data_IF_172957745134
#
_entry.id   IF_172957745134
#
_cell.length_a   1.000
_cell.length_b   1.000
_cell.length_c   1.000
_cell.angle_alpha   90.00
_cell.angle_beta   90.00
_cell.angle_gamma   90.00
#
_symmetry.space_group_name_H-M   'P 1'
#
loop_
_entity.id
_entity.type
_entity.pdbx_description
1 polymer ?
#
# COMPACT_ATOMS: atom_id res chain seq x y z
N UNK A 1 -17.20 3.78 57.25
CA UNK A 1 -18.57 4.50 57.05
C UNK A 1 -17.88 5.69 56.41
N UNK A 2 -17.64 5.88 54.69
CA UNK A 2 -18.06 6.69 53.44
C UNK A 2 -18.88 6.54 52.21
N UNK A 3 -19.88 7.30 52.69
CA UNK A 3 -20.88 7.75 51.38
C UNK A 3 -20.24 7.78 50.20
N UNK A 4 -20.55 7.48 49.19
CA UNK A 4 -19.73 8.03 47.48
C UNK A 4 -21.49 8.21 47.28
N UNK A 5 -21.72 9.61 46.73
CA UNK A 5 -22.84 10.56 46.45
C UNK A 5 -23.11 10.00 44.64
N UNK A 6 -22.87 8.96 43.53
CA UNK A 6 -22.71 8.89 41.70
C UNK A 6 -23.88 8.24 41.63
N UNK A 7 -24.62 7.74 42.42
CA UNK A 7 -25.76 6.48 41.81
C UNK A 7 -26.74 7.49 40.78
N UNK A 8 -26.97 8.85 40.91
CA UNK A 8 -28.34 9.15 40.58
C UNK A 8 -28.25 10.28 39.12
N UNK A 9 -26.30 10.74 38.91
CA UNK A 9 -26.16 11.37 37.39
C UNK A 9 -26.22 10.69 36.35
N UNK A 10 -25.43 8.98 36.53
CA UNK A 10 -25.29 8.14 35.46
C UNK A 10 -26.68 7.60 34.79
N UNK A 11 -27.92 7.72 35.53
CA UNK A 11 -28.76 7.08 35.19
C UNK A 11 -29.88 8.41 34.36
N UNK A 12 -30.02 9.88 34.75
CA UNK A 12 -29.86 10.76 34.68
C UNK A 12 -29.33 11.35 32.70
N UNK A 13 -27.84 10.38 33.03
CA UNK A 13 -26.99 10.77 31.95
C UNK A 13 -27.82 9.80 30.73
N UNK A 14 -27.66 8.35 31.11
CA UNK A 14 -28.73 7.31 29.53
C UNK A 14 -30.14 7.71 29.75
N UNK A 15 -30.88 8.88 30.39
CA UNK A 15 -32.29 8.91 30.56
C UNK A 15 -32.54 10.04 29.06
N UNK A 16 -31.13 11.38 29.31
CA UNK A 16 -30.82 12.10 27.88
C UNK A 16 -30.82 11.41 26.65
N UNK A 17 -29.93 10.11 26.46
CA UNK A 17 -29.98 9.36 25.38
C UNK A 17 -30.83 8.77 24.78
N UNK A 18 -31.70 8.62 25.76
CA UNK A 18 -33.39 7.85 24.58
C UNK A 18 -33.85 9.19 24.12
N UNK A 19 -33.56 10.12 24.91
CA UNK A 19 -34.58 11.14 24.09
C UNK A 19 -34.01 11.78 22.82
N UNK A 20 -32.89 11.53 22.38
CA UNK A 20 -31.59 11.99 21.28
C UNK A 20 -32.05 10.79 20.33
N UNK A 21 -32.70 9.30 20.57
CA UNK A 21 -32.70 8.65 19.37
C UNK A 21 -33.99 8.54 19.47
N UNK A 22 -35.25 9.59 19.69
CA UNK A 22 -36.64 9.71 19.71
C UNK A 22 -37.15 9.99 18.38
N UNK A 23 -36.38 11.03 17.55
CA UNK A 23 -36.61 11.46 16.15
C UNK A 23 -35.53 10.84 15.24
N UNK A 24 -36.08 9.75 15.22
CA UNK A 24 -35.87 9.13 13.87
C UNK A 24 -37.15 9.26 12.88
N UNK A 25 -37.25 9.56 11.89
CA UNK A 25 -38.97 9.29 11.35
C UNK A 25 -39.17 7.85 10.70
N UNK A 26 -40.34 7.54 11.67
CA UNK A 26 -40.52 6.33 11.56
C UNK A 26 -40.84 6.32 9.63
N UNK A 27 -40.93 5.83 8.76
CA UNK A 27 -41.24 5.87 7.53
C UNK A 27 -41.18 4.33 7.09
N UNK A 28 -41.73 3.26 7.01
CA UNK A 28 -41.64 2.03 6.09
C UNK A 28 -40.21 1.48 4.90
N UNK A 29 -40.60 -0.23 5.32
CA UNK A 29 -39.91 -0.79 4.83
C UNK A 29 -39.32 -0.40 3.14
N UNK A 30 -38.21 -0.56 2.51
CA UNK A 30 -37.39 -0.36 1.64
C UNK A 30 -36.30 0.40 1.62
N UNK A 31 -34.82 -0.05 1.98
CA UNK A 31 -33.77 -0.17 1.32
C UNK A 31 -33.28 1.59 1.71
N UNK A 32 -32.37 1.58 2.45
CA UNK A 32 -31.28 2.92 2.69
C UNK A 32 -29.96 2.79 2.38
N UNK A 33 -29.47 2.69 1.44
CA UNK A 33 -27.58 3.01 1.51
C UNK A 33 -27.63 3.98 2.58
N UNK A 34 -27.03 4.13 3.75
CA UNK A 34 -26.49 4.84 4.75
C UNK A 34 -25.10 5.27 4.88
N UNK A 35 -24.73 5.68 3.27
CA UNK A 35 -23.51 6.47 3.24
C UNK A 35 -23.62 7.74 4.29
N UNK A 36 -23.06 7.98 5.47
CA UNK A 36 -23.32 8.50 6.59
C UNK A 36 -23.24 9.91 5.84
N UNK A 37 -24.16 10.73 6.11
CA UNK A 37 -24.50 12.25 5.25
C UNK A 37 -23.17 13.20 5.56
N UNK A 38 -22.25 13.56 4.56
CA UNK A 38 -21.13 14.46 5.14
C UNK A 38 -21.40 15.63 6.08
N UNK A 39 -22.34 16.37 6.48
CA UNK A 39 -22.85 17.27 7.46
C UNK A 39 -23.00 16.50 8.97
N UNK A 40 -23.08 15.46 9.01
CA UNK A 40 -23.29 14.16 10.01
C UNK A 40 -21.78 14.26 10.63
N UNK A 41 -21.18 13.95 10.24
CA UNK A 41 -19.84 13.99 10.40
C UNK A 41 -18.82 15.11 10.75
N UNK A 42 -19.44 16.41 9.90
CA UNK A 42 -18.59 17.65 10.63
C UNK A 42 -19.70 17.81 12.21
N UNK A 43 -20.57 17.43 11.90
CA UNK A 43 -21.39 17.51 13.78
C UNK A 43 -20.50 16.92 14.57
N UNK A 44 -19.64 15.54 14.45
CA UNK A 44 -19.23 14.91 15.51
C UNK A 44 -17.81 15.29 15.69
N UNK A 45 -17.40 15.52 14.96
CA UNK A 45 -15.78 16.56 14.83
C UNK A 45 -15.81 17.81 15.56
N UNK A 46 -17.11 18.58 15.23
CA UNK A 46 -17.00 19.93 16.34
C UNK A 46 -17.02 19.73 17.40
N UNK A 47 -17.83 18.61 17.36
CA UNK A 47 -17.92 18.31 19.52
C UNK A 47 -17.06 17.26 19.73
N UNK A 48 -15.48 17.03 19.27
CA UNK A 48 -14.65 16.23 19.43
C UNK A 48 -13.36 17.42 19.91
N UNK A 49 -13.59 18.84 19.41
CA UNK A 49 -12.20 19.53 19.83
C UNK A 49 -11.25 19.60 18.77
N UNK A 50 -11.53 19.26 17.71
CA UNK A 50 -10.31 19.24 16.74
C UNK A 50 -10.32 20.53 15.92
N UNK A 51 -9.44 21.57 15.13
CA UNK A 51 -9.48 22.64 15.02
C UNK A 51 -11.12 22.93 14.59
N UNK A 52 -11.57 24.45 14.99
CA UNK A 52 -12.51 25.17 13.96
C UNK A 52 -12.33 25.81 13.23
N UNK A 53 -12.36 25.24 11.75
CA UNK A 53 -12.23 25.93 10.66
C UNK A 53 -14.37 26.52 10.31
N UNK A 54 -14.06 27.33 9.70
CA UNK A 54 -15.60 27.78 9.70
C UNK A 54 -16.43 27.27 8.28
N UNK A 55 -17.67 27.17 8.47
CA UNK A 55 -18.09 26.82 7.46
C UNK A 55 -17.73 27.00 5.86
N UNK A 56 -17.78 28.45 6.21
CA UNK A 56 -17.10 28.80 4.65
C UNK A 56 -15.80 28.71 4.08
N UNK A 57 -14.35 27.90 5.06
CA UNK A 57 -13.37 28.00 4.30
C UNK A 57 -13.46 26.37 4.50
N UNK A 58 -14.28 25.60 4.86
CA UNK A 58 -14.92 24.37 4.51
C UNK A 58 -15.11 23.92 2.95
N UNK A 59 -16.02 24.72 3.11
CA UNK A 59 -16.81 25.26 1.73
C UNK A 59 -15.92 25.25 0.38
N UNK A 60 -14.45 26.26 0.81
CA UNK A 60 -13.55 26.98 -0.45
C UNK A 60 -13.07 25.69 -0.71
N UNK A 61 -12.71 25.01 0.86
CA UNK A 61 -11.49 23.90 0.87
C UNK A 61 -12.00 22.53 -0.33
N UNK A 62 -13.10 22.07 -0.06
CA UNK A 62 -13.97 21.06 -0.99
C UNK A 62 -14.01 21.48 -2.11
N UNK A 63 -14.39 22.65 -2.49
CA UNK A 63 -14.29 23.56 -4.19
C UNK A 63 -12.96 23.00 -4.88
N UNK A 64 -11.79 23.62 -4.02
CA UNK A 64 -10.85 23.43 -4.67
C UNK A 64 -10.46 21.87 -5.14
N UNK A 65 -10.48 20.81 -3.77
CA UNK A 65 -10.12 19.99 -3.72
C UNK A 65 -11.32 19.18 -5.07
N UNK A 66 -12.47 19.69 -5.46
CA UNK A 66 -12.97 18.86 -6.11
C UNK A 66 -12.48 19.32 -7.78
N UNK A 67 -12.34 20.36 -8.10
CA UNK A 67 -11.41 20.85 -9.44
C UNK A 67 -10.55 20.04 -9.21
N UNK A 68 -9.10 19.98 -8.41
CA UNK A 68 -8.50 19.04 -8.33
C UNK A 68 -8.42 17.75 -8.98
N UNK A 69 -9.68 16.98 -8.19
CA UNK A 69 -10.02 15.72 -8.19
C UNK A 69 -10.71 15.57 -9.56
N UNK A 70 -11.70 16.16 -10.24
CA UNK A 70 -11.69 16.27 -12.11
C UNK A 70 -10.64 16.14 -12.70
N UNK A 71 -8.97 16.81 -12.36
CA UNK A 71 -8.13 16.50 -13.53
C UNK A 71 -7.18 15.65 -13.22
N UNK A 72 -7.11 15.20 -11.92
CA UNK A 72 -5.80 14.31 -11.64
C UNK A 72 -6.22 13.44 -10.55
N UNK A 73 -7.61 13.02 -10.17
CA UNK A 73 -8.03 12.64 -8.98
C UNK A 73 -7.72 10.83 -9.32
N UNK A 74 -7.93 10.32 -10.14
CA UNK A 74 -8.16 8.88 -10.52
C UNK A 74 -6.40 8.30 -10.75
N UNK A 75 -5.53 9.55 -10.75
CA UNK A 75 -4.05 9.19 -10.96
C UNK A 75 -3.29 9.04 -9.35
N UNK A 76 -3.95 9.94 -8.68
CA UNK A 76 -3.41 10.17 -7.53
C UNK A 76 -4.21 8.79 -6.53
N UNK A 77 -5.14 8.28 -6.81
CA UNK A 77 -5.77 7.29 -6.20
C UNK A 77 -4.85 5.65 -6.28
N UNK A 78 -4.38 5.79 -7.75
CA UNK A 78 -3.78 4.87 -8.24
C UNK A 78 -2.52 4.96 -7.75
N UNK A 79 -1.84 5.66 -7.53
CA UNK A 79 -0.44 6.33 -6.52
C UNK A 79 -0.32 6.22 -5.61
N UNK A 80 -1.85 6.40 -5.00
CA UNK A 80 -1.81 6.00 -3.41
C UNK A 80 -2.27 4.72 -3.14
N UNK A 81 -2.71 3.89 -3.89
CA UNK A 81 -3.22 2.41 -3.70
C UNK A 81 -4.22 2.80 -3.04
N UNK A 82 -5.31 3.49 -3.57
CA UNK A 82 -6.39 3.66 -2.83
C UNK A 82 -6.68 3.96 -1.24
N UNK A 83 -5.55 4.24 -0.73
CA UNK A 83 -5.18 4.67 0.70
C UNK A 83 -4.74 6.09 0.96
N UNK A 84 -5.29 6.67 2.12
CA UNK A 84 -5.05 7.75 2.65
C UNK A 84 -3.19 7.85 2.61
N UNK A 85 -2.80 8.84 2.03
CA UNK A 85 -1.50 8.95 1.53
C UNK A 85 -0.97 10.22 2.99
N UNK A 86 -1.67 10.22 4.16
CA UNK A 86 -1.12 11.23 5.48
C UNK A 86 -0.11 10.05 5.85
N UNK A 87 1.14 10.49 6.29
CA UNK A 87 1.78 9.45 7.49
C UNK A 87 1.07 9.03 8.98
N UNK A 88 0.70 7.66 8.84
CA UNK A 88 0.37 6.98 9.97
C UNK A 88 -1.78 6.76 9.57
N UNK A 89 -1.83 7.17 8.50
CA UNK A 89 -3.34 7.36 8.48
C UNK A 89 -3.46 5.93 6.98
N UNK A 90 -4.09 4.90 6.87
CA UNK A 90 -3.97 3.89 6.24
C UNK A 90 -6.03 3.86 5.72
N UNK A 91 -6.84 4.67 5.97
CA UNK A 91 -7.89 4.78 5.53
C UNK A 91 -8.16 4.93 4.42
N UNK A 92 -9.56 3.77 3.70
CA UNK A 92 -9.44 3.29 2.23
C UNK A 92 -10.00 5.12 1.84
N UNK A 93 -9.75 5.50 0.69
CA UNK A 93 -10.02 6.71 -0.48
C UNK A 93 -11.30 5.96 -0.95
N UNK A 94 -11.54 4.79 -1.29
CA UNK A 94 -12.71 4.57 -1.84
C UNK A 94 -13.42 3.05 -0.78
N UNK A 95 -14.70 4.22 -0.49
CA UNK A 95 -16.03 3.08 0.51
C UNK A 95 -16.70 2.58 -0.07
N UNK A 96 -16.77 0.87 0.20
CA UNK A 96 -18.13 -0.13 -0.25
C UNK A 96 -19.01 -0.48 0.49
N UNK A 97 -19.74 -0.66 -0.34
CA UNK A 97 -21.62 -0.24 0.83
C UNK A 97 -22.20 -1.46 0.02
N UNK A 98 -22.40 -2.93 0.78
CA UNK A 98 -22.80 -3.16 -0.84
C UNK A 98 -21.70 -3.72 -1.93
N UNK A 99 -22.13 -3.58 -2.77
CA UNK A 99 -21.66 -3.78 -4.24
C UNK A 99 -21.37 -2.20 -4.73
N UNK A 100 -21.52 -1.14 -3.90
CA UNK A 100 -21.46 0.26 -4.52
C UNK A 100 -20.17 0.47 -3.84
N UNK A 101 -19.28 1.57 -4.89
CA UNK A 101 -18.07 1.98 -4.50
C UNK A 101 -18.62 3.37 -4.42
N UNK A 102 -17.87 4.61 -3.54
CA UNK A 102 -17.94 6.01 -3.42
C UNK A 102 -16.58 6.26 -3.20
N UNK A 103 -16.66 7.63 -3.70
CA UNK A 103 -14.93 7.95 -3.34
C UNK A 103 -15.28 8.95 -1.98
N UNK A 104 -14.05 8.75 -1.22
CA UNK A 104 -13.90 9.57 0.06
C UNK A 104 -12.61 10.04 0.06
N UNK A 105 -12.17 10.43 -0.87
CA UNK A 105 -11.06 11.59 -0.26
C UNK A 105 -11.12 13.05 -0.86
N UNK A 106 -9.90 13.88 -0.73
CA UNK A 106 -9.82 15.10 -1.11
C UNK A 106 -8.30 15.01 -2.08
N UNK A 107 -8.28 16.30 -2.55
CA UNK A 107 -6.68 16.23 -3.19
C UNK A 107 -6.31 17.82 -2.28
N UNK A 108 -5.07 17.84 -1.90
CA UNK A 108 -4.27 19.15 -1.44
C UNK A 108 -2.97 18.83 -2.44
N UNK A 109 -2.58 20.46 -2.55
CA UNK A 109 -1.55 20.92 -2.80
C UNK A 109 -0.57 20.39 -1.42
N UNK A 110 0.63 19.80 -1.64
CA UNK A 110 1.53 19.63 -0.70
C UNK A 110 2.39 21.13 -0.20
N UNK A 111 2.51 21.81 -1.40
CA UNK A 111 3.68 22.97 -1.21
C UNK A 111 2.38 24.51 -1.56
N UNK A 112 1.42 24.85 -0.59
CA UNK A 112 0.36 25.51 -1.08
C UNK A 112 0.86 26.68 -2.05
N UNK A 113 1.65 27.26 -1.97
CA UNK A 113 2.83 28.25 -2.72
C UNK A 113 2.92 28.35 -4.04
N UNK A 114 2.97 26.63 -4.37
CA UNK A 114 3.71 26.35 -5.65
C UNK A 114 2.34 25.89 -6.65
N UNK A 115 2.25 25.34 -8.05
CA UNK A 115 1.37 24.96 -9.03
C UNK A 115 1.13 23.70 -8.44
N UNK A 116 -0.29 23.73 -8.81
CA UNK A 116 -1.03 22.28 -8.47
C UNK A 116 -0.43 21.29 -9.97
N UNK A 117 0.43 20.76 -9.81
CA UNK A 117 1.16 19.74 -10.51
C UNK A 117 0.92 18.32 -10.09
N UNK A 118 0.88 17.53 -10.65
CA UNK A 118 0.85 15.85 -10.30
C UNK A 118 2.00 15.45 -8.97
N UNK A 119 3.16 16.28 -8.75
CA UNK A 119 4.18 15.76 -8.09
C UNK A 119 4.19 16.91 -6.84
N UNK A 120 3.31 17.36 -6.99
CA UNK A 120 2.57 18.89 -5.34
C UNK A 120 1.51 18.07 -5.49
N UNK A 121 0.66 17.43 -5.65
CA UNK A 121 -0.50 17.17 -5.33
C UNK A 121 -0.47 15.60 -4.38
N UNK A 122 -1.20 15.43 -2.90
CA UNK A 122 -1.66 14.31 -2.67
C UNK A 122 -3.04 13.96 -2.49
N UNK A 123 -3.27 12.81 -2.28
CA UNK A 123 -4.49 12.68 -1.93
C UNK A 123 -4.89 12.24 -0.60
N UNK A 124 -5.85 12.71 0.35
CA UNK A 124 -6.02 12.62 1.72
C UNK A 124 -7.46 11.99 1.72
N UNK A 125 -7.77 11.07 2.77
CA UNK A 125 -8.96 10.92 3.77
C UNK A 125 -9.82 12.38 4.00
N UNK A 126 -10.88 12.79 4.31
CA UNK A 126 -11.79 14.16 4.76
C UNK A 126 -11.19 14.45 6.06
N UNK A 127 -10.71 13.51 6.97
CA UNK A 127 -9.93 14.02 8.12
C UNK A 127 -8.26 14.68 8.21
N UNK A 128 -7.78 13.87 7.38
CA UNK A 128 -6.34 14.40 7.62
C UNK A 128 -6.22 15.19 6.66
N UNK A 129 -7.32 15.36 5.18
CA UNK A 129 -7.32 16.94 4.74
C UNK A 129 -7.71 17.97 5.41
N UNK A 130 -8.54 18.09 6.42
CA UNK A 130 -9.24 18.94 7.14
C UNK A 130 -8.19 19.66 7.91
N UNK A 131 -7.32 18.71 8.61
CA UNK A 131 -6.19 18.58 9.63
C UNK A 131 -5.25 19.62 8.92
N UNK A 132 -5.04 19.19 7.76
CA UNK A 132 -3.88 19.50 7.09
C UNK A 132 -3.72 21.28 6.62
N UNK A 133 -5.15 21.31 5.93
CA UNK A 133 -5.71 22.57 5.68
C UNK A 133 -5.97 23.47 7.02
N UNK A 134 -6.72 23.08 8.04
CA UNK A 134 -6.12 23.95 9.23
C UNK A 134 -4.36 23.98 9.99
N UNK A 135 -3.54 23.10 9.68
CA UNK A 135 -1.95 22.92 10.04
C UNK A 135 -1.22 22.77 9.01
N UNK A 136 -0.92 23.56 8.37
CA UNK A 136 0.27 22.88 7.49
C UNK A 136 1.83 23.49 7.35
N UNK A 137 1.83 23.60 8.67
CA UNK A 137 3.66 23.91 9.27
C UNK A 137 4.35 23.21 8.52
N UNK A 138 5.79 23.78 8.17
CA UNK A 138 7.16 22.82 7.69
C UNK A 138 7.21 21.86 8.21
N UNK A 139 7.27 21.08 9.16
CA UNK A 139 7.32 19.33 9.49
C UNK A 139 6.39 19.09 8.62
N UNK A 140 4.48 19.27 8.66
CA UNK A 140 3.69 18.22 7.66
C UNK A 140 3.96 18.39 6.54
N UNK A 141 4.35 19.62 5.90
CA UNK A 141 4.80 19.92 4.45
C UNK A 141 6.09 18.87 4.35
N UNK A 142 6.94 18.63 4.85
CA UNK A 142 8.13 17.98 4.77
C UNK A 142 7.88 16.54 4.79
N UNK A 143 6.82 16.10 5.64
CA UNK A 143 6.83 14.70 5.63
C UNK A 143 5.39 14.35 4.61
N UNK A 144 4.66 15.35 4.06
CA UNK A 144 4.23 14.80 2.76
C UNK A 144 4.79 14.74 1.57
N UNK A 145 5.87 15.90 1.65
CA UNK A 145 6.48 16.00 0.22
C UNK A 145 7.45 14.13 0.59
N UNK A 146 7.93 13.64 1.90
CA UNK A 146 8.86 12.24 1.31
C UNK A 146 7.75 11.25 1.29
N UNK A 147 6.60 11.74 1.58
CA UNK A 147 5.46 10.54 1.30
C UNK A 147 4.98 10.55 -0.09
N UNK A 148 4.91 11.63 -1.29
CA UNK A 148 5.05 11.98 -2.39
C UNK A 148 6.40 11.10 -3.13
N UNK A 149 7.29 11.50 -2.86
CA UNK A 149 8.69 10.88 -3.31
C UNK A 149 8.68 8.95 -3.59
N UNK A 150 8.22 8.90 -2.11
CA UNK A 150 8.06 7.06 -2.28
C UNK A 150 7.17 6.77 -2.97
N UNK A 151 5.94 7.26 -3.10
CA UNK A 151 5.02 6.72 -3.83
C UNK A 151 5.26 7.39 -5.37
N UNK A 152 5.64 8.33 -5.63
CA UNK A 152 6.17 8.42 -7.18
C UNK A 152 7.29 7.53 -7.56
N UNK A 153 8.23 7.42 -6.40
CA UNK A 153 9.39 6.32 -7.16
C UNK A 153 8.74 5.03 -7.18
N UNK A 154 7.63 4.55 -6.45
CA UNK A 154 7.26 2.88 -6.49
C UNK A 154 6.30 2.84 -7.51
N UNK A 155 5.08 4.19 -8.58
CA UNK A 155 4.71 4.15 -9.76
C UNK A 155 5.38 4.00 -10.70
N UNK A 156 6.69 5.11 -10.43
CA UNK A 156 7.46 4.83 -11.81
C UNK A 156 8.48 3.40 -11.99
N UNK A 157 8.91 2.33 -10.67
CA UNK A 157 9.40 1.86 -10.84
C UNK A 157 8.53 0.34 -11.39
N UNK A 158 6.85 0.27 -11.04
CA UNK A 158 5.93 -0.75 -11.73
C UNK A 158 5.88 -0.18 -13.04
N UNK A 159 5.80 0.91 -13.42
CA UNK A 159 5.26 1.61 -14.47
C UNK A 159 6.53 0.95 -15.67
N UNK A 160 8.01 0.77 -15.30
CA UNK A 160 9.30 0.60 -15.95
C UNK A 160 9.30 -0.93 -16.64
N UNK A 161 7.95 -1.69 -15.63
CA UNK A 161 8.28 -3.10 -15.82
C UNK A 161 6.53 -3.40 -15.91
N UNK A 162 5.96 -2.60 -16.46
CA UNK A 162 4.51 -2.65 -16.52
C UNK A 162 3.95 -3.90 -17.69
N UNK A 163 4.52 -3.74 -18.98
CA UNK A 163 4.30 -4.22 -20.29
C UNK A 163 4.91 -5.73 -20.10
N UNK A 164 5.43 -6.35 -19.69
CA UNK A 164 6.51 -7.09 -19.58
C UNK A 164 5.15 -8.31 -18.85
N UNK A 165 4.85 -9.18 -20.25
CA UNK A 165 4.21 -10.24 -19.32
C UNK A 165 5.14 -11.32 -18.80
N UNK A 166 4.31 -11.54 -17.57
CA UNK A 166 5.14 -12.93 -16.90
C UNK A 166 4.73 -14.17 -17.46
N UNK A 167 5.79 -15.02 -18.28
CA UNK A 167 5.43 -16.49 -18.58
C UNK A 167 4.64 -17.32 -17.36
N UNK A 168 3.95 -18.63 -17.91
CA UNK A 168 3.28 -18.77 -16.99
C UNK A 168 4.39 -20.15 -15.99
N UNK A 169 4.85 -20.06 -16.26
CA UNK A 169 6.25 -21.02 -15.80
C UNK A 169 6.45 -20.55 -14.62
N UNK A 170 6.67 -19.43 -13.96
CA UNK A 170 6.50 -18.30 -12.76
C UNK A 170 5.67 -19.02 -11.70
N UNK A 171 4.34 -18.93 -12.78
CA UNK A 171 3.09 -19.54 -12.16
C UNK A 171 3.02 -20.78 -11.18
N UNK A 172 3.76 -21.68 -12.43
CA UNK A 172 3.90 -23.08 -12.20
C UNK A 172 4.94 -23.34 -10.59
N UNK A 173 6.40 -22.53 -10.64
CA UNK A 173 7.42 -22.46 -9.97
C UNK A 173 6.32 -22.12 -8.34
N UNK A 174 5.65 -21.00 -8.56
CA UNK A 174 5.46 -20.44 -6.90
C UNK A 174 3.94 -21.34 -6.70
N UNK A 175 3.34 -21.60 -7.46
CA UNK A 175 2.28 -22.80 -7.38
C UNK A 175 2.64 -23.98 -6.61
N UNK A 176 3.59 -24.45 -7.28
CA UNK A 176 4.50 -25.70 -6.58
C UNK A 176 5.25 -25.19 -5.07
N UNK A 177 6.15 -24.38 -4.97
CA UNK A 177 6.22 -23.92 -3.44
C UNK A 177 5.34 -23.78 -2.44
N UNK A 178 3.88 -22.86 -2.58
CA UNK A 178 3.08 -23.08 -1.73
C UNK A 178 2.42 -24.15 -1.53
N UNK A 179 2.38 -25.34 -2.25
CA UNK A 179 1.92 -26.91 -2.13
C UNK A 179 2.96 -27.33 -1.25
N UNK A 180 3.98 -26.78 -1.31
CA UNK A 180 5.04 -27.98 -0.39
C UNK A 180 4.42 -28.07 1.39
N UNK A 181 4.26 -29.03 1.85
CA UNK A 181 4.18 -28.98 3.37
C UNK A 181 5.67 -29.12 3.90
N UNK A 182 5.70 -28.60 5.23
CA UNK A 182 7.21 -28.13 5.87
C UNK A 182 7.75 -29.29 5.60
N UNK A 183 8.28 -30.03 5.35
CA UNK A 183 8.53 -31.31 5.74
C UNK A 183 10.10 -31.15 5.35
N UNK A 184 11.02 -31.23 4.49
CA UNK A 184 12.37 -30.90 3.76
C UNK A 184 12.62 -29.72 3.59
N UNK A 185 13.36 -28.99 5.23
CA UNK A 185 14.03 -28.01 4.69
C UNK A 185 15.83 -28.40 4.14
N UNK A 186 16.32 -28.76 3.28
CA UNK A 186 17.54 -29.25 3.47
C UNK A 186 18.40 -28.13 3.54
N UNK A 187 19.12 -28.46 5.00
CA UNK A 187 20.07 -27.30 5.41
C UNK A 187 21.55 -27.66 5.22
N UNK A 188 21.87 -26.98 3.80
CA UNK A 188 22.96 -25.95 3.40
C UNK A 188 23.11 -26.17 2.29
N UNK A 189 23.04 -24.36 2.28
CA UNK A 189 23.76 -24.13 0.61
C UNK A 189 24.72 -22.97 1.30
N UNK A 190 26.22 -23.17 0.69
CA UNK A 190 26.84 -22.09 1.07
C UNK A 190 27.06 -20.85 0.10
N UNK A 191 26.48 -19.48 1.11
CA UNK A 191 26.42 -18.63 0.00
C UNK A 191 27.49 -17.33 0.13
N UNK A 192 29.02 -18.11 -0.10
CA UNK A 192 29.97 -16.88 0.17
C UNK A 192 30.29 -16.76 -1.21
N UNK A 193 29.27 -16.89 -2.67
CA UNK A 193 29.13 -15.70 -3.74
C UNK A 193 27.90 -14.47 -3.44
N UNK A 194 27.74 -14.56 -2.01
CA UNK A 194 26.05 -13.70 -2.20
C UNK A 194 27.10 -11.90 -1.84
N UNK A 195 27.86 -11.92 -1.16
CA UNK A 195 28.62 -11.11 -0.91
C UNK A 195 29.48 -9.91 -2.42
N UNK A 196 29.48 -10.98 -3.21
CA UNK A 196 29.91 -10.75 -4.33
C UNK A 196 28.69 -10.04 -5.32
N UNK A 197 27.63 -10.04 -5.42
CA UNK A 197 26.38 -9.68 -5.52
C UNK A 197 25.69 -8.12 -5.07
N UNK A 198 25.53 -8.49 -3.64
CA UNK A 198 25.27 -7.40 -2.90
C UNK A 198 25.82 -7.09 -1.82
N UNK A 199 26.78 -6.26 -1.81
CA UNK A 199 27.94 -5.15 -1.13
C UNK A 199 26.50 -5.10 0.22
N UNK A 200 27.11 -6.06 1.65
CA UNK A 200 26.24 -5.43 3.01
C UNK A 200 26.63 -4.84 3.35
N UNK A 201 28.03 -3.73 3.46
CA UNK A 201 28.21 -2.55 3.45
C UNK A 201 27.33 -1.46 3.14
N UNK A 202 26.79 -1.48 1.75
CA UNK A 202 25.49 -0.38 1.05
C UNK A 202 24.48 -1.33 1.43
N UNK A 203 24.42 -2.36 1.83
CA UNK A 203 22.81 -3.01 1.38
C UNK A 203 22.22 -4.08 2.41
N UNK A 204 23.04 -3.93 3.72
CA UNK A 204 22.87 -4.57 4.64
C UNK A 204 21.30 -5.54 4.57
N UNK A 205 20.20 -4.79 4.50
CA UNK A 205 18.80 -5.25 4.92
C UNK A 205 18.54 -6.24 4.03
N UNK A 206 18.76 -5.90 2.78
CA UNK A 206 19.02 -6.50 1.92
C UNK A 206 19.51 -8.16 1.49
N UNK A 207 20.47 -7.55 1.99
CA UNK A 207 21.47 -9.07 1.84
C UNK A 207 21.03 -9.83 2.68
N UNK A 208 20.84 -9.45 4.15
CA UNK A 208 20.60 -10.63 5.40
C UNK A 208 19.11 -11.01 4.52
N UNK A 209 18.20 -10.49 3.94
CA UNK A 209 17.03 -10.63 3.56
C UNK A 209 17.60 -12.07 2.47
N UNK A 210 18.03 -11.52 1.71
CA UNK A 210 17.99 -12.45 0.16
C UNK A 210 18.89 -13.68 1.06
N UNK A 211 20.06 -13.56 1.77
CA UNK A 211 20.41 -14.42 2.22
C UNK A 211 19.87 -16.00 3.14
N UNK A 212 19.33 -15.36 3.79
CA UNK A 212 18.26 -16.01 4.55
C UNK A 212 17.38 -16.98 3.67
N UNK A 213 17.01 -16.50 3.01
CA UNK A 213 15.61 -16.96 1.83
C UNK A 213 16.44 -18.05 0.92
N UNK A 214 17.92 -17.73 0.90
CA UNK A 214 18.42 -18.26 -0.07
C UNK A 214 19.07 -19.80 0.47
N UNK A 215 19.84 -19.48 2.19
CA UNK A 215 19.80 -20.28 3.11
C UNK A 215 19.12 -21.61 3.27
N UNK A 216 17.41 -21.20 3.41
CA UNK A 216 16.49 -22.04 4.10
C UNK A 216 15.82 -22.83 2.35
N UNK A 217 15.84 -21.70 1.59
CA UNK A 217 14.69 -22.89 0.12
C UNK A 217 16.00 -23.24 -1.29
N UNK A 218 17.48 -22.81 -1.40
CA UNK A 218 17.61 -22.71 -2.27
C UNK A 218 17.96 -23.87 -3.20
N UNK A 219 17.63 -25.02 -2.17
CA UNK A 219 17.69 -26.24 -2.97
C UNK A 219 16.42 -27.11 -3.15
N UNK A 220 15.89 -26.66 -2.35
CA UNK A 220 14.01 -26.40 -2.85
C UNK A 220 13.60 -26.40 -3.95
N UNK A 221 13.86 -24.56 -4.14
CA UNK A 221 13.24 -23.81 -5.41
C UNK A 221 14.14 -24.65 -6.63
N UNK A 222 15.69 -24.98 -6.54
CA UNK A 222 16.08 -25.72 -7.89
C UNK A 222 15.49 -27.15 -7.72
N UNK A 223 15.06 -27.79 -6.88
CA UNK A 223 14.48 -29.28 -7.25
C UNK A 223 12.79 -28.98 -7.98
N UNK A 224 12.68 -28.22 -7.23
CA UNK A 224 11.21 -28.22 -8.08
C UNK A 224 11.40 -27.30 -9.70
N UNK A 225 12.47 -26.26 -9.86
CA UNK A 225 12.51 -25.58 -11.31
C UNK A 225 12.38 -26.79 -12.13
N UNK A 226 13.72 -27.86 -11.67
CA UNK A 226 14.42 -28.98 -12.27
C UNK A 226 13.29 -30.48 -12.81
N UNK A 227 12.91 -30.17 -11.96
CA UNK A 227 11.32 -31.32 -11.59
C UNK A 227 10.34 -30.54 -12.72
N UNK A 228 9.79 -29.32 -13.04
CA UNK A 228 8.49 -28.90 -13.79
C UNK A 228 9.49 -28.93 -15.55
N UNK A 229 10.90 -28.31 -15.24
CA UNK A 229 11.39 -28.23 -16.70
C UNK A 229 11.46 -29.66 -17.41
N UNK A 230 11.81 -30.54 -16.58
CA UNK A 230 12.38 -32.35 -17.18
C UNK A 230 10.74 -32.53 -17.40
N UNK A 231 9.61 -32.18 -16.86
CA UNK A 231 8.20 -32.14 -17.18
C UNK A 231 7.63 -31.63 -18.37
N UNK A 232 8.19 -30.57 -18.99
CA UNK A 232 8.13 -29.76 -20.12
C UNK A 232 6.52 -28.46 -19.73
N UNK A 233 6.66 -28.79 -18.20
CA UNK A 233 5.81 -27.72 -17.90
C UNK A 233 6.16 -25.92 -17.18
N UNK A 234 7.38 -26.26 -17.54
CA UNK A 234 8.00 -24.54 -17.91
C UNK A 234 8.94 -24.77 -18.56
N UNK A 235 9.63 -23.86 -19.31
CA UNK A 235 11.19 -23.59 -19.51
C UNK A 235 11.99 -22.42 -18.80
N UNK A 236 13.02 -23.29 -18.66
CA UNK A 236 13.55 -22.02 -17.35
C UNK A 236 14.22 -21.52 -17.89
N UNK A 237 14.87 -21.24 -19.09
CA UNK A 237 15.79 -20.79 -19.86
C UNK A 237 15.18 -19.16 -20.15
N UNK A 238 13.52 -19.39 -20.06
CA UNK A 238 12.55 -17.96 -20.27
C UNK A 238 12.79 -17.25 -19.20
N UNK A 239 12.04 -18.34 -17.64
CA UNK A 239 12.11 -17.70 -16.25
C UNK A 239 13.36 -16.56 -15.88
N UNK A 240 14.34 -17.30 -16.53
CA UNK A 240 15.78 -16.45 -16.43
C UNK A 240 15.96 -15.28 -17.30
N UNK A 241 15.15 -15.32 -18.45
CA UNK A 241 15.75 -14.26 -19.24
C UNK A 241 14.69 -13.18 -18.40
N UNK A 242 13.17 -13.53 -18.47
CA UNK A 242 12.28 -12.58 -17.88
C UNK A 242 12.47 -11.92 -16.05
N UNK A 243 13.60 -12.53 -15.77
CA UNK A 243 14.03 -11.80 -14.73
C UNK A 243 14.66 -11.21 -14.77
N UNK A 244 15.86 -11.91 -15.49
CA UNK A 244 16.91 -10.77 -15.70
C UNK A 244 16.63 -9.14 -16.26
N UNK A 245 15.66 -9.75 -17.10
CA UNK A 245 15.15 -8.23 -18.40
C UNK A 245 14.36 -7.40 -17.78
N UNK A 246 13.78 -7.92 -16.35
CA UNK A 246 12.88 -6.94 -15.37
C UNK A 246 14.03 -6.33 -14.62
N UNK A 247 14.83 -6.77 -14.34
CA UNK A 247 16.34 -6.01 -13.37
C UNK A 247 17.41 -5.06 -14.10
N UNK A 248 17.44 -5.43 -15.29
CA UNK A 248 18.47 -4.58 -16.29
C UNK A 248 18.08 -3.53 -16.17
N UNK A 249 16.03 -3.35 -16.55
CA UNK A 249 15.30 -2.46 -16.93
C UNK A 249 15.10 -1.14 -15.60
N UNK A 250 14.67 -1.93 -14.75
CA UNK A 250 14.53 -1.26 -13.76
C UNK A 250 16.30 -0.60 -13.15
N UNK A 251 17.20 -1.12 -13.38
CA UNK A 251 18.62 -0.64 -13.24
C UNK A 251 19.05 0.49 -14.15
N UNK A 252 18.86 0.61 -15.58
CA UNK A 252 18.83 1.42 -16.36
C UNK A 252 17.32 2.88 -16.22
N UNK A 253 16.99 2.29 -14.97
CA UNK A 253 15.97 3.50 -14.36
C UNK A 253 16.42 3.78 -13.67
N UNK A 254 17.59 3.73 -13.08
CA UNK A 254 18.00 4.19 -11.72
C UNK A 254 17.97 3.64 -10.48
N UNK A 255 17.01 2.62 -10.53
CA UNK A 255 16.35 1.99 -9.39
C UNK A 255 17.52 1.50 -8.51
N UNK A 256 17.74 1.22 -7.06
CA UNK A 256 18.55 0.67 -6.25
C UNK A 256 17.87 -0.63 -6.09
N UNK A 257 18.85 -1.33 -5.49
CA UNK A 257 18.77 -2.56 -5.73
C UNK A 257 17.38 -3.48 -4.31
N UNK A 258 17.11 -2.71 -3.47
CA UNK A 258 16.04 -2.98 -2.84
C UNK A 258 15.01 -2.56 -3.79
N UNK A 259 14.77 -1.70 -4.32
CA UNK A 259 13.30 -1.10 -5.06
C UNK A 259 13.18 -1.94 -5.97
N UNK A 260 14.37 -2.45 -6.81
CA UNK A 260 14.37 -3.17 -7.70
C UNK A 260 13.74 -4.59 -7.30
N UNK A 261 14.40 -5.16 -6.04
CA UNK A 261 14.09 -6.52 -5.51
C UNK A 261 12.39 -6.14 -5.26
N UNK A 262 12.13 -5.61 -4.46
CA UNK A 262 10.68 -5.46 -3.97
C UNK A 262 9.81 -5.14 -5.12
N UNK A 263 10.06 -4.12 -6.38
CA UNK A 263 9.28 -4.53 -7.50
C UNK A 263 9.39 -5.35 -8.22
N UNK A 264 10.08 -6.17 -8.82
CA UNK A 264 9.83 -7.31 -9.25
C UNK A 264 8.68 -8.46 -8.32
N UNK A 265 9.52 -8.68 -6.93
CA UNK A 265 8.56 -9.57 -5.76
C UNK A 265 6.82 -8.77 -5.60
N UNK A 266 6.83 -7.29 -5.74
CA UNK A 266 5.15 -7.47 -5.88
C UNK A 266 4.76 -7.48 -7.25
N UNK A 267 5.69 -7.34 -8.47
CA UNK A 267 4.79 -7.60 -10.03
C UNK A 267 4.62 -8.98 -10.02
N UNK A 268 5.44 -10.35 -9.42
CA UNK A 268 5.01 -12.16 -9.51
C UNK A 268 3.86 -11.91 -8.28
N UNK A 269 3.78 -11.30 -7.16
CA UNK A 269 2.56 -11.21 -6.33
C UNK A 269 1.33 -11.17 -6.92
N UNK A 270 1.33 -9.58 -7.92
CA UNK A 270 0.02 -9.33 -8.80
C UNK A 270 -0.48 -10.35 -9.59
N UNK A 271 0.77 -10.63 -10.59
CA UNK A 271 0.36 -11.73 -11.60
C UNK A 271 0.36 -12.99 -11.36
N UNK A 272 0.57 -13.79 -10.07
CA UNK A 272 0.44 -15.10 -9.30
C UNK A 272 -0.62 -15.32 -8.21
N UNK A 273 -1.21 -13.86 -7.44
CA UNK A 273 -1.82 -14.23 -6.33
C UNK A 273 -1.10 -14.89 -5.34
N UNK A 274 0.24 -15.00 -5.36
CA UNK A 274 0.78 -15.81 -4.41
C UNK A 274 1.39 -15.08 -3.56
N UNK A 275 1.34 -15.46 -2.17
CA UNK A 275 1.95 -14.98 -0.49
C UNK A 275 3.56 -13.78 -1.31
N UNK A 276 3.60 -12.80 -0.81
CA UNK A 276 4.62 -12.04 -1.18
C UNK A 276 6.19 -12.44 -0.84
N UNK A 277 5.84 -13.53 0.55
CA UNK A 277 7.23 -14.27 0.53
C UNK A 277 7.38 -15.24 -0.34
N UNK A 278 7.19 -15.88 -0.82
CA UNK A 278 7.21 -17.13 -1.92
C UNK A 278 7.65 -16.43 -2.94
N UNK A 279 7.08 -14.68 -3.38
CA UNK A 279 7.32 -13.98 -4.50
C UNK A 279 9.31 -13.54 -4.38
N UNK A 280 9.57 -13.46 -3.14
CA UNK A 280 10.60 -12.85 -2.45
C UNK A 280 11.61 -13.69 -2.49
N UNK A 281 11.03 -14.93 -2.17
CA UNK A 281 12.17 -16.51 -2.15
C UNK A 281 12.53 -16.46 -3.35
N UNK A 282 11.77 -16.51 -4.64
CA UNK A 282 11.85 -16.61 -6.23
C UNK A 282 12.68 -15.37 -5.94
N UNK A 283 12.70 -14.24 -6.06
CA UNK A 283 13.65 -13.65 -6.35
C UNK A 283 14.66 -13.54 -5.61
N UNK A 284 14.88 -13.52 -4.64
CA UNK A 284 15.98 -14.55 -4.22
C UNK A 284 16.91 -15.47 -4.42
N UNK A 285 16.02 -16.54 -4.98
CA UNK A 285 17.19 -17.33 -5.80
C UNK A 285 17.45 -16.92 -7.00
N UNK A 286 16.69 -16.05 -7.61
CA UNK A 286 17.49 -15.69 -8.79
C UNK A 286 18.70 -14.82 -8.67
N UNK A 287 18.19 -14.06 -8.26
CA UNK A 287 19.73 -13.08 -7.97
C UNK A 287 21.29 -14.18 -7.26
N UNK A 288 20.72 -15.07 -6.52
CA UNK A 288 21.56 -16.10 -6.29
C UNK A 288 22.18 -16.81 -7.49
N UNK A 289 21.26 -17.18 -8.27
CA UNK A 289 21.55 -18.33 -9.50
C UNK A 289 22.35 -17.42 -10.95
N UNK A 290 21.68 -16.88 -10.93
CA UNK A 290 21.30 -15.93 -12.23
C UNK A 290 22.42 -14.81 -11.77
N UNK A 291 23.35 -13.95 -12.43
CA UNK A 291 24.07 -12.85 -12.30
C UNK A 291 23.13 -11.71 -12.42
N UNK A 292 22.00 -11.59 -11.84
CA UNK A 292 21.03 -10.89 -12.30
C UNK A 292 21.70 -9.28 -11.75
N UNK A 293 22.40 -9.65 -10.21
CA UNK A 293 22.78 -8.15 -9.69
C UNK A 293 24.33 -7.44 -10.32
N UNK A 294 24.95 -7.86 -11.42
CA UNK A 294 26.09 -7.56 -11.58
C UNK A 294 25.87 -6.61 -12.81
#
# INVERSE_FOLDING_TARGET
>A
MLDFPFHHEFIESLGRWTHILITLPKRHHGQVDTAIPRYLLVTIREKTGIVKLTTVQNTAFTTQSNQLKKQYGQFLLTESNNCCACPGCDRPLILTSGNLAAENYEVSAIEKDKDAEPLNLIALCPDCFLTYQADSRKKIVTALKNVKKILVSAHNSQQAISDMKLDSGIVSVLTSLNELKCDEYDISYDSKQLTDKISPENNRTLYQLVKNQVIDNYLTIQKIIVNLDKQGKIDYEEIQYQTRSMYKKLKAAKHNNLAIFNTISEKLHKATLQDIYFCQTIVSYFIQKCEVLE
#
